data_IF_432342816350
#
_entry.id   IF_432342816350
#
_cell.length_a   1.000
_cell.length_b   1.000
_cell.length_c   1.000
_cell.angle_alpha   90.00
_cell.angle_beta   90.00
_cell.angle_gamma   90.00
#
_symmetry.space_group_name_H-M   'P 1'
#
loop_
_entity.id
_entity.type
_entity.pdbx_description
1 polymer ?
#
# COMPACT_ATOMS: atom_id res chain seq x y z
N UNK A 1 -11.42 -8.34 18.99
CA UNK A 1 -10.75 -7.51 18.51
C UNK A 1 -10.93 -5.66 18.92
N UNK A 2 -9.62 -5.49 19.00
CA UNK A 2 -9.40 -3.78 19.50
C UNK A 2 -9.51 -3.10 17.84
N UNK A 3 -10.35 -2.39 17.93
CA UNK A 3 -10.59 -1.37 16.94
C UNK A 3 -11.07 -2.06 15.37
N UNK A 4 -12.40 -1.01 15.08
CA UNK A 4 -13.36 -1.11 13.95
C UNK A 4 -12.94 -1.12 12.58
N UNK A 5 -11.03 -0.62 12.32
CA UNK A 5 -11.00 0.10 10.84
C UNK A 5 -11.09 -0.94 10.18
N UNK A 6 -9.95 -1.08 8.60
CA UNK A 6 -10.75 -2.32 7.47
C UNK A 6 -9.59 -3.29 8.30
N UNK A 7 -8.71 -2.97 8.93
CA UNK A 7 -7.51 -4.20 9.80
C UNK A 7 -8.30 -4.59 10.68
N UNK A 8 -9.01 -4.70 12.00
CA UNK A 8 -10.09 -4.91 12.38
C UNK A 8 -11.81 -5.62 11.85
N UNK A 9 -12.10 -5.15 11.17
CA UNK A 9 -13.20 -5.56 10.57
C UNK A 9 -12.79 -6.87 10.06
N UNK A 10 -12.06 -6.62 8.97
CA UNK A 10 -11.30 -7.96 7.97
C UNK A 10 -10.58 -8.99 9.03
N UNK A 11 -10.02 -8.62 10.04
CA UNK A 11 -10.16 -9.91 10.99
C UNK A 11 -11.29 -10.75 11.57
N UNK A 12 -12.01 -9.83 12.02
CA UNK A 12 -12.97 -10.22 12.44
C UNK A 12 -13.70 -11.25 11.54
N UNK A 13 -14.16 -10.41 10.56
CA UNK A 13 -14.53 -11.64 9.36
C UNK A 13 -14.00 -13.12 9.48
N UNK A 14 -12.64 -13.19 9.16
CA UNK A 14 -11.07 -14.52 8.91
C UNK A 14 -11.93 -15.04 10.03
N UNK A 15 -11.69 -14.39 11.73
CA UNK A 15 -12.18 -15.17 12.66
C UNK A 15 -13.04 -15.93 12.53
N UNK A 16 -14.34 -15.36 12.28
CA UNK A 16 -15.74 -15.62 12.85
C UNK A 16 -16.23 -16.76 11.00
N UNK A 17 -15.85 -16.70 10.18
CA UNK A 17 -15.72 -17.71 9.37
C UNK A 17 -14.81 -19.06 9.53
N UNK A 18 -13.84 -18.82 10.34
CA UNK A 18 -12.99 -20.17 11.34
C UNK A 18 -13.99 -20.61 12.08
N UNK A 19 -15.22 -20.46 12.59
CA UNK A 19 -15.56 -20.92 13.96
C UNK A 19 -15.45 -20.42 15.17
N UNK A 20 -14.58 -18.82 15.40
CA UNK A 20 -14.18 -18.45 16.38
C UNK A 20 -15.72 -17.53 16.48
N UNK A 21 -15.78 -17.49 18.26
CA UNK A 21 -16.84 -16.50 18.49
C UNK A 21 -15.83 -15.14 18.59
N UNK A 22 -16.69 -13.92 18.03
CA UNK A 22 -15.91 -12.57 17.49
C UNK A 22 -16.94 -11.59 18.45
N UNK A 23 -16.00 -10.72 19.17
CA UNK A 23 -16.35 -9.54 19.59
C UNK A 23 -15.03 -8.93 19.70
N UNK A 24 -15.98 -7.51 18.97
CA UNK A 24 -15.14 -6.33 18.02
C UNK A 24 -15.39 -4.97 19.01
N UNK A 25 -14.44 -3.95 19.25
CA UNK A 25 -14.47 -3.27 20.68
C UNK A 25 -13.91 -2.07 19.63
N UNK A 26 -14.68 -0.79 19.92
CA UNK A 26 -14.30 0.50 18.63
C UNK A 26 -14.96 1.35 19.55
N UNK A 27 -13.90 2.42 19.63
CA UNK A 27 -13.81 3.22 20.44
C UNK A 27 -14.70 5.01 20.22
N UNK A 28 -15.03 4.44 18.67
CA UNK A 28 -15.71 5.18 18.17
C UNK A 28 -17.48 5.01 17.72
N UNK A 29 -18.28 5.50 17.56
CA UNK A 29 -19.99 5.33 17.14
C UNK A 29 -19.88 4.40 16.06
N UNK A 30 -18.89 4.17 15.73
CA UNK A 30 -19.17 2.99 14.01
C UNK A 30 -17.73 2.89 13.72
N UNK A 31 -17.97 1.70 12.52
CA UNK A 31 -17.00 0.82 12.10
C UNK A 31 -16.30 2.43 11.05
N UNK A 32 -14.44 2.17 10.84
CA UNK A 32 -14.09 2.73 10.10
C UNK A 32 -13.87 4.31 9.82
N UNK A 33 -14.18 4.96 11.50
CA UNK A 33 -13.89 6.29 11.51
C UNK A 33 -12.71 6.61 11.65
N UNK A 34 -11.85 6.58 11.67
CA UNK A 34 -10.57 6.70 11.35
C UNK A 34 -9.76 6.95 10.33
N UNK A 35 -8.71 6.45 10.18
CA UNK A 35 -7.68 6.57 8.98
C UNK A 35 -7.86 5.55 7.87
N UNK A 36 -9.24 4.58 8.18
CA UNK A 36 -9.62 3.85 7.31
C UNK A 36 -10.98 4.63 6.64
N UNK A 37 -11.50 5.21 7.18
CA UNK A 37 -12.41 6.64 6.72
C UNK A 37 -11.83 7.80 5.31
N UNK A 38 -10.88 7.90 5.35
CA UNK A 38 -10.79 8.25 4.47
C UNK A 38 -8.78 8.19 4.31
N UNK A 39 -8.62 7.78 3.36
CA UNK A 39 -7.24 7.04 3.00
C UNK A 39 -7.27 7.48 1.19
N UNK A 40 -5.92 6.66 0.78
CA UNK A 40 -5.77 6.59 -0.85
C UNK A 40 -6.57 5.71 -1.79
N UNK A 41 -7.71 4.55 -1.07
CA UNK A 41 -8.17 3.33 -1.33
C UNK A 41 -7.24 3.11 -1.90
N UNK A 42 -5.62 2.80 -2.95
CA UNK A 42 -4.34 2.39 -3.55
C UNK A 42 -4.36 0.62 -2.77
N UNK A 43 -4.66 -0.09 -3.74
CA UNK A 43 -4.49 -1.65 -3.44
C UNK A 43 -3.24 -1.96 -4.44
N UNK A 44 -2.29 -1.81 -3.84
CA UNK A 44 -1.16 -1.13 -4.53
C UNK A 44 -0.10 -2.68 -4.47
N UNK A 45 -0.48 -3.79 -4.78
CA UNK A 45 0.44 -4.85 -4.37
C UNK A 45 1.80 -4.99 -5.37
N UNK A 46 2.07 -4.50 -6.43
CA UNK A 46 3.14 -4.43 -7.17
C UNK A 46 3.74 -3.24 -6.63
N UNK A 47 3.38 -1.56 -5.88
CA UNK A 47 3.96 -0.73 -5.65
C UNK A 47 4.78 -1.13 -4.19
N UNK A 48 4.52 -2.21 -3.53
CA UNK A 48 4.91 -2.48 -2.09
C UNK A 48 6.46 -2.77 -2.41
N UNK A 49 7.07 -1.32 -1.52
CA UNK A 49 8.37 -1.46 -1.62
C UNK A 49 8.75 -0.79 0.10
N UNK A 50 10.42 -1.11 0.82
CA UNK A 50 10.68 -0.55 2.03
C UNK A 50 11.29 0.36 1.80
N UNK A 51 11.14 1.31 2.67
CA UNK A 51 11.61 2.84 2.61
C UNK A 51 13.08 2.95 2.81
N UNK A 52 13.98 2.02 3.49
CA UNK A 52 14.88 2.09 3.44
C UNK A 52 15.39 1.50 2.48
N UNK A 53 15.89 2.12 1.60
CA UNK A 53 16.58 1.54 0.18
C UNK A 53 18.16 2.53 0.04
N UNK A 54 18.46 1.65 -0.92
CA UNK A 54 20.11 2.17 -0.93
C UNK A 54 19.75 3.57 -1.42
N UNK A 55 21.24 4.35 -1.12
CA UNK A 55 21.08 5.81 -1.63
C UNK A 55 20.07 6.75 -0.91
N UNK A 56 18.80 6.21 0.12
CA UNK A 56 18.02 7.31 0.80
C UNK A 56 19.15 8.36 1.82
N UNK A 57 20.17 7.46 2.39
CA UNK A 57 20.58 8.51 3.35
C UNK A 57 21.31 10.14 2.60
N UNK A 58 21.50 9.80 1.33
CA UNK A 58 22.21 11.00 0.46
C UNK A 58 20.81 11.63 -0.03
N UNK A 59 20.03 11.04 -0.42
CA UNK A 59 18.72 11.82 -0.42
C UNK A 59 18.02 12.35 0.40
N UNK A 60 17.59 11.98 1.65
CA UNK A 60 17.48 12.92 2.98
C UNK A 60 18.03 13.87 2.71
N UNK A 61 20.01 13.58 2.83
CA UNK A 61 20.46 14.92 3.14
C UNK A 61 19.93 16.31 1.74
N UNK A 62 20.23 15.56 0.75
CA UNK A 62 19.52 16.94 -0.47
C UNK A 62 18.68 17.52 -0.31
N UNK A 63 17.81 16.48 0.29
CA UNK A 63 16.35 17.43 0.21
C UNK A 63 16.31 18.16 1.40
N UNK A 64 16.92 18.15 2.60
CA UNK A 64 16.99 18.83 3.70
C UNK A 64 17.91 20.17 3.06
N UNK A 65 19.04 19.83 2.39
CA UNK A 65 19.76 21.25 2.33
C UNK A 65 19.07 21.81 0.72
N UNK A 66 17.94 21.32 0.18
CA UNK A 66 17.22 22.04 -0.57
C UNK A 66 15.85 22.51 -0.38
N UNK A 67 15.58 22.40 0.88
CA UNK A 67 14.20 22.49 1.51
C UNK A 67 13.04 21.68 0.81
N UNK A 68 12.97 20.64 0.01
CA UNK A 68 12.23 20.01 0.10
C UNK A 68 12.17 18.44 0.49
N UNK A 69 12.39 18.42 1.62
CA UNK A 69 12.25 17.02 2.11
C UNK A 69 10.90 16.77 2.23
N UNK A 70 10.24 15.39 1.41
CA UNK A 70 9.40 14.86 1.98
C UNK A 70 8.81 14.59 3.24
N UNK A 71 9.84 14.36 4.19
CA UNK A 71 10.45 13.88 5.46
C UNK A 71 10.66 15.32 6.50
N UNK A 72 9.13 15.46 7.39
CA UNK A 72 9.61 15.94 8.64
C UNK A 72 10.26 15.55 9.74
N UNK A 73 11.43 16.03 9.98
CA UNK A 73 11.60 15.10 11.56
C UNK A 73 11.57 16.29 12.22
N UNK A 74 11.10 16.34 13.82
CA UNK A 74 10.94 16.96 14.61
C UNK A 74 12.27 17.09 15.51
N UNK A 75 13.14 18.71 15.88
CA UNK A 75 14.32 18.49 16.48
C UNK A 75 14.17 17.53 17.92
N UNK A 76 12.63 17.70 18.63
CA UNK A 76 12.43 17.01 20.07
C UNK A 76 12.30 15.45 19.54
N UNK A 77 13.43 14.69 19.13
CA UNK A 77 13.13 13.14 18.98
C UNK A 77 13.09 12.96 20.26
N UNK A 78 12.32 11.56 20.45
CA UNK A 78 12.30 10.63 21.47
C UNK A 78 13.72 9.82 21.24
N UNK A 79 14.38 9.04 22.49
CA UNK A 79 15.53 7.83 21.98
C UNK A 79 14.69 7.12 21.14
N UNK A 80 13.48 6.68 20.87
CA UNK A 80 12.87 5.51 19.87
C UNK A 80 12.93 5.89 18.57
N UNK A 81 12.63 7.14 18.43
CA UNK A 81 12.48 7.97 17.34
C UNK A 81 14.15 7.77 16.55
N UNK A 82 14.86 8.03 17.96
CA UNK A 82 16.70 8.04 17.28
C UNK A 82 16.81 6.50 16.88
N UNK A 83 16.69 5.64 17.82
CA UNK A 83 17.01 4.32 17.44
C UNK A 83 16.61 3.75 16.21
N UNK A 84 15.10 4.12 16.28
CA UNK A 84 14.29 3.76 14.80
C UNK A 84 14.84 4.14 13.53
N UNK A 85 15.26 5.82 13.89
CA UNK A 85 16.05 5.87 12.70
C UNK A 85 17.81 5.26 11.96
N UNK A 86 18.21 5.21 13.07
CA UNK A 86 19.46 3.93 13.39
C UNK A 86 19.19 2.76 12.81
N UNK A 87 17.95 2.20 12.99
CA UNK A 87 17.87 0.75 12.50
C UNK A 87 17.12 1.07 10.68
N UNK A 88 16.57 1.39 10.64
CA UNK A 88 16.25 2.35 9.18
C UNK A 88 16.99 2.50 8.53
N UNK A 89 18.64 3.55 8.71
CA UNK A 89 19.93 3.46 7.87
C UNK A 89 20.91 2.59 7.85
N UNK A 90 20.55 1.47 8.97
CA UNK A 90 21.29 0.01 8.44
C UNK A 90 20.53 -0.67 7.52
N UNK A 91 19.67 -0.58 7.71
CA UNK A 91 18.68 -1.31 6.02
C UNK A 91 18.97 -0.62 4.88
N UNK A 92 19.86 0.83 4.63
CA UNK A 92 19.77 1.21 3.74
C UNK A 92 20.88 1.12 2.53
N UNK A 93 20.76 -0.34 2.93
CA UNK A 93 21.61 -0.91 1.45
C UNK A 93 21.10 -1.85 0.68
N UNK A 94 21.33 -2.59 -0.61
CA UNK A 94 20.95 -3.56 -1.51
C UNK A 94 20.28 -4.92 -1.08
N UNK A 95 21.15 -5.45 -0.10
CA UNK A 95 21.26 -6.88 0.52
C UNK A 95 19.62 -6.76 1.67
N UNK A 96 19.57 -5.56 2.09
CA UNK A 96 18.54 -5.83 3.08
C UNK A 96 17.58 -5.36 2.70
N UNK A 97 17.11 -4.57 1.49
CA UNK A 97 16.41 -3.80 0.66
C UNK A 97 15.54 -4.85 -0.07
N UNK A 98 16.86 -5.93 -0.88
CA UNK A 98 16.02 -7.01 -1.32
C UNK A 98 15.58 -8.09 -0.66
N UNK A 99 15.82 -8.22 1.02
CA UNK A 99 15.39 -9.26 1.36
C UNK A 99 13.97 -8.74 2.10
N UNK A 100 14.40 -7.06 2.04
CA UNK A 100 12.95 -6.80 2.45
C UNK A 100 11.50 -6.70 1.76
N UNK A 101 11.98 -6.20 0.95
CA UNK A 101 10.92 -5.98 -0.27
C UNK A 101 10.17 -7.38 -1.05
N UNK A 102 11.14 -8.54 -0.65
CA UNK A 102 10.75 -10.00 -0.80
C UNK A 102 9.63 -10.46 0.40
N UNK A 103 9.96 -10.09 1.45
CA UNK A 103 8.93 -10.24 2.82
C UNK A 103 7.98 -9.31 2.45
N UNK A 104 7.61 -8.08 1.93
CA UNK A 104 6.12 -7.21 1.63
C UNK A 104 5.68 -7.90 0.49
N UNK A 105 6.79 -8.28 -0.26
CA UNK A 105 5.78 -8.60 -1.99
C UNK A 105 4.87 -10.29 -1.51
N UNK A 106 5.03 -10.96 -0.12
CA UNK A 106 4.65 -12.17 0.17
C UNK A 106 3.79 -11.96 0.91
N UNK A 107 3.83 -11.16 1.92
CA UNK A 107 2.75 -10.59 2.92
C UNK A 107 1.71 -9.74 1.81
N UNK A 108 1.41 -8.75 0.79
CA UNK A 108 0.61 -8.10 -0.28
C UNK A 108 0.42 -9.65 -1.34
N UNK A 109 0.87 -10.20 -1.37
CA UNK A 109 0.36 -11.81 -2.61
C UNK A 109 -0.47 -12.31 -1.91
N UNK A 110 -0.13 -12.26 -0.45
CA UNK A 110 -1.67 -13.17 0.49
C UNK A 110 -2.44 -12.44 0.77
N UNK A 111 -2.26 -10.61 1.01
CA UNK A 111 -3.62 -9.85 1.35
C UNK A 111 -4.47 -10.29 -0.06
N UNK A 112 -3.70 -10.05 -1.17
CA UNK A 112 -4.70 -9.83 -2.62
C UNK A 112 -5.43 -11.09 -2.73
N UNK A 113 -5.17 -12.37 -1.75
CA UNK A 113 -5.79 -13.37 -2.63
C UNK A 113 -6.81 -13.52 -1.13
N UNK A 114 -6.72 -13.34 -0.18
CA UNK A 114 -7.30 -12.95 1.14
C UNK A 114 -8.58 -11.75 0.55
N UNK A 115 -8.03 -10.99 -0.15
CA UNK A 115 -9.49 -10.07 -1.29
C UNK A 115 -10.50 -10.53 -2.00
N UNK A 116 -9.61 -11.18 -2.71
CA UNK A 116 -10.59 -12.36 -3.70
C UNK A 116 -11.21 -13.33 -3.04
N UNK A 117 -10.60 -14.07 -1.99
CA UNK A 117 -11.64 -14.57 -1.04
C UNK A 117 -12.59 -13.80 -0.95
N UNK A 118 -12.53 -12.64 -0.02
CA UNK A 118 -14.03 -12.07 0.35
C UNK A 118 -14.78 -11.65 -0.98
N UNK A 119 -13.87 -10.78 -1.97
CA UNK A 119 -14.79 -11.02 -3.01
C UNK A 119 -15.59 -11.56 -3.72
N UNK A 120 -15.39 -13.15 -3.47
CA UNK A 120 -15.62 -14.48 -3.84
C UNK A 120 -16.96 -15.12 -3.06
N UNK A 121 -16.87 -14.85 -1.53
CA UNK A 121 -18.15 -15.09 -0.59
C UNK A 121 -19.16 -14.42 -0.84
N UNK A 122 -19.37 -12.96 -1.21
CA UNK A 122 -20.04 -12.55 -1.08
C UNK A 122 -20.06 -10.87 -2.60
N UNK A 123 -21.13 -11.08 -3.12
CA UNK A 123 -20.62 -9.62 -4.01
C UNK A 123 -21.46 -8.28 -3.35
N UNK A 124 -20.45 -7.07 -3.16
CA UNK A 124 -20.38 -5.88 -2.56
C UNK A 124 -19.37 -5.06 -3.41
N UNK A 125 -20.10 -3.39 -3.57
CA UNK A 125 -19.44 -2.73 -4.03
C UNK A 125 -18.75 -1.20 -3.33
N UNK A 126 -17.81 -1.23 -3.49
CA UNK A 126 -16.65 -0.34 -2.66
C UNK A 126 -15.82 0.11 -3.56
N UNK A 127 -16.73 0.45 -4.74
CA UNK A 127 -15.86 1.51 -6.10
C UNK A 127 -14.95 0.92 -6.29
N UNK A 128 -14.42 -0.30 -6.25
CA UNK A 128 -13.40 -0.83 -6.86
C UNK A 128 -13.24 -0.23 -8.53
N UNK A 129 -11.91 -0.14 -8.62
CA UNK A 129 -11.45 0.29 -10.09
C UNK A 129 -9.71 -0.94 -10.31
N UNK A 130 -10.29 -1.92 -11.19
CA UNK A 130 -9.05 -2.49 -11.85
C UNK A 130 -8.86 -2.43 -12.85
N UNK A 131 -7.89 -1.25 -12.79
CA UNK A 131 -7.30 -0.79 -13.98
C UNK A 131 -5.85 -0.69 -13.92
N UNK A 132 -5.09 -1.31 -12.68
CA UNK A 132 -3.58 -0.71 -12.21
C UNK A 132 -3.52 0.50 -12.00
N UNK A 133 -1.89 0.25 -11.74
CA UNK A 133 -1.62 1.55 -11.20
C UNK A 133 -0.20 1.96 -12.10
N UNK A 134 -0.21 3.26 -12.23
CA UNK A 134 0.94 3.50 -12.75
C UNK A 134 1.97 4.62 -12.33
N UNK A 135 3.11 4.25 -12.01
CA UNK A 135 4.34 4.36 -11.26
C UNK A 135 5.08 5.30 -12.75
N UNK A 136 5.11 6.76 -12.41
CA UNK A 136 5.93 8.03 -13.24
C UNK A 136 7.69 8.56 -13.31
N UNK A 137 8.18 7.92 -13.53
CA UNK A 137 9.90 8.95 -13.86
C UNK A 137 9.73 9.67 -14.78
N UNK A 138 10.37 10.84 -14.00
CA UNK A 138 10.82 12.01 -14.42
C UNK A 138 12.42 12.31 -15.64
N UNK A 139 12.80 11.25 -14.92
CA UNK A 139 14.49 10.57 -15.10
C UNK A 139 14.86 9.61 -15.79
N UNK A 140 15.50 9.22 -16.31
CA UNK A 140 16.01 8.45 -17.10
C UNK A 140 16.85 7.48 -15.98
N UNK A 141 17.28 8.05 -15.06
CA UNK A 141 17.99 7.31 -13.88
C UNK A 141 17.14 6.56 -13.23
N UNK A 142 15.72 7.18 -12.99
CA UNK A 142 15.32 6.74 -12.06
C UNK A 142 14.28 5.11 -12.96
N UNK A 143 14.22 5.39 -14.10
CA UNK A 143 14.04 3.80 -14.97
C UNK A 143 15.19 2.86 -14.74
N UNK A 144 15.98 3.03 -14.94
CA UNK A 144 17.44 2.47 -14.67
C UNK A 144 17.86 1.55 -13.30
N UNK A 145 17.33 2.36 -12.31
CA UNK A 145 17.06 1.67 -11.02
C UNK A 145 15.83 0.92 -10.51
N UNK A 146 15.04 1.17 -11.47
CA UNK A 146 13.60 0.55 -11.11
C UNK A 146 13.64 -0.66 -12.09
N UNK A 147 14.88 -0.97 -12.75
CA UNK A 147 14.94 -2.42 -14.04
C UNK A 147 15.31 -3.67 -12.38
N UNK A 148 15.85 -2.97 -11.26
CA UNK A 148 16.03 -4.21 -10.02
C UNK A 148 14.94 -4.41 -9.59
N UNK A 149 13.59 -3.68 -9.39
CA UNK A 149 13.05 -4.04 -8.60
C UNK A 149 11.67 -4.81 -9.36
N UNK A 150 11.77 -4.48 -10.95
CA UNK A 150 11.08 -5.12 -11.73
C UNK A 150 11.93 -7.05 -11.41
N UNK A 151 13.14 -6.90 -11.72
CA UNK A 151 13.44 -8.14 -11.27
C UNK A 151 12.98 -9.05 -10.10
N UNK A 152 13.12 -8.36 -8.78
CA UNK A 152 12.12 -9.18 -8.02
C UNK A 152 10.60 -9.05 -8.44
N UNK A 153 9.79 -8.17 -8.62
CA UNK A 153 8.63 -8.44 -8.87
C UNK A 153 8.14 -9.57 -9.82
N UNK A 154 9.52 -9.95 -11.05
CA UNK A 154 9.03 -10.84 -11.68
C UNK A 154 9.00 -12.34 -10.75
N UNK A 155 10.26 -12.49 -10.26
CA UNK A 155 9.93 -13.60 -9.05
C UNK A 155 9.08 -13.92 -8.36
N UNK A 156 7.90 -12.84 -8.03
CA UNK A 156 6.76 -13.15 -7.27
C UNK A 156 5.74 -13.14 -8.57
N UNK A 157 6.06 -13.10 -9.07
CA UNK A 157 5.08 -13.30 -10.82
C UNK A 157 3.86 -12.16 -10.08
N UNK A 158 4.44 -10.83 -10.20
CA UNK A 158 3.90 -9.80 -10.18
C UNK A 158 3.74 -9.13 -11.40
N UNK A 159 2.62 -9.03 -12.59
CA UNK A 159 2.51 -8.19 -13.93
C UNK A 159 2.74 -6.77 -13.60
N UNK A 160 4.13 -6.45 -13.99
CA UNK A 160 4.72 -5.18 -14.36
C UNK A 160 4.97 -4.80 -15.59
N UNK A 161 4.89 -3.62 -16.17
CA UNK A 161 5.04 -3.42 -17.58
C UNK A 161 6.06 -2.06 -17.76
N UNK A 162 7.44 -2.12 -18.51
CA UNK A 162 8.09 -0.83 -18.21
C UNK A 162 7.63 0.11 -19.66
N UNK A 163 6.70 1.26 -19.49
CA UNK A 163 6.14 2.13 -20.60
C UNK A 163 6.75 3.51 -21.20
N UNK A 164 6.87 3.99 -22.31
CA UNK A 164 7.52 4.67 -22.84
C UNK A 164 6.59 5.91 -22.10
N UNK A 165 7.20 7.26 -22.62
CA UNK A 165 6.16 8.21 -21.95
C UNK A 165 5.11 8.36 -22.77
N UNK A 166 4.77 7.98 -24.24
CA UNK A 166 4.01 7.38 -25.60
C UNK A 166 2.85 6.74 -24.94
N UNK A 167 3.24 5.77 -24.11
CA UNK A 167 2.98 4.23 -24.05
C UNK A 167 1.98 4.86 -22.02
N UNK A 168 2.50 5.33 -21.38
CA UNK A 168 2.03 6.21 -20.12
C UNK A 168 0.49 6.94 -20.54
N UNK A 169 0.55 8.04 -21.36
CA UNK A 169 -0.34 8.86 -22.00
C UNK A 169 -1.48 8.27 -22.44
N UNK A 170 -1.18 6.83 -23.10
CA UNK A 170 -2.09 6.28 -23.53
C UNK A 170 -2.84 5.32 -22.56
N UNK A 171 -1.93 4.91 -21.27
CA UNK A 171 -2.78 4.68 -20.57
C UNK A 171 -3.26 5.47 -19.43
N UNK A 172 -2.82 6.81 -19.53
CA UNK A 172 -3.32 7.80 -18.77
C UNK A 172 -3.44 9.19 -19.67
N UNK A 173 -4.49 9.50 -20.15
CA UNK A 173 -4.70 10.12 -21.18
C UNK A 173 -4.30 11.87 -20.45
N UNK A 174 -4.76 11.87 -19.19
CA UNK A 174 -4.55 13.22 -18.53
C UNK A 174 -3.40 13.70 -18.26
N UNK A 175 -2.27 12.65 -18.75
CA UNK A 175 -0.55 12.86 -18.61
C UNK A 175 -0.47 13.80 -20.47
N UNK A 176 -0.48 13.67 -21.26
CA UNK A 176 -0.77 14.50 -22.65
C UNK A 176 -0.08 16.08 -22.09
N UNK A 177 -0.58 16.75 -21.17
CA UNK A 177 -0.11 17.72 -20.99
C UNK A 177 1.42 17.94 -20.19
N UNK A 178 1.97 16.93 -19.76
CA UNK A 178 3.33 16.83 -19.04
C UNK A 178 4.49 15.82 -19.83
N UNK A 179 3.61 14.96 -21.15
CA UNK A 179 4.73 13.95 -21.80
C UNK A 179 6.05 14.33 -21.98
N UNK A 180 6.25 15.58 -22.15
CA UNK A 180 7.55 16.11 -22.41
C UNK A 180 8.87 15.69 -21.47
N UNK A 181 7.77 15.81 -19.89
CA UNK A 181 8.78 15.92 -19.14
C UNK A 181 9.12 14.29 -18.19
N UNK A 182 7.98 13.51 -19.28
CA UNK A 182 7.99 12.44 -18.57
C UNK A 182 9.47 11.45 -19.29
N UNK A 183 10.09 10.60 -18.47
CA UNK A 183 10.58 9.61 -18.73
C UNK A 183 10.33 8.16 -19.28
N UNK A 184 9.08 7.92 -18.44
CA UNK A 184 8.89 6.54 -18.83
C UNK A 184 7.70 6.33 -17.24
N UNK A 185 7.42 5.04 -17.21
CA UNK A 185 6.37 4.60 -16.15
C UNK A 185 6.32 2.87 -16.01
N UNK A 186 6.35 2.27 -15.03
CA UNK A 186 5.74 0.84 -14.89
C UNK A 186 3.86 0.53 -14.25
N UNK A 187 3.42 0.12 -15.25
CA UNK A 187 2.19 -0.11 -15.18
C UNK A 187 2.36 -1.66 -14.43
N UNK A 188 1.38 -1.45 -13.06
CA UNK A 188 1.55 -2.16 -12.81
C UNK A 188 -0.19 -2.72 -12.63
N UNK A 189 -0.24 -4.58 -13.41
CA UNK A 189 -1.74 -4.67 -14.22
C UNK A 189 -2.41 -5.16 -13.00
N UNK A 190 -2.19 -5.36 -12.07
CA UNK A 190 -2.72 -6.44 -10.98
C UNK A 190 -2.99 -5.86 -10.05
N UNK A 191 -2.54 -4.29 -9.77
CA UNK A 191 -2.83 -3.14 -9.05
C UNK A 191 -4.61 -2.97 -9.11
N UNK A 192 -4.98 -2.01 -8.20
CA UNK A 192 -6.25 -1.33 -8.32
C UNK A 192 -6.64 -0.23 -7.02
N UNK A 193 -8.02 0.30 -6.98
CA UNK A 193 -8.26 1.44 -6.32
C UNK A 193 -9.63 0.91 -5.66
N UNK A 194 -10.02 0.99 -4.28
CA UNK A 194 -11.68 0.84 -3.60
C UNK A 194 -11.75 1.69 -2.97
N UNK A 195 -12.64 1.98 -2.08
CA UNK A 195 -13.43 2.86 -1.48
C UNK A 195 -13.32 2.25 0.22
N UNK A 196 -12.12 2.40 0.82
CA UNK A 196 -11.51 1.49 1.85
C UNK A 196 -13.09 1.67 3.29
N UNK A 197 -13.51 3.21 3.59
CA UNK A 197 -14.55 3.15 4.24
C UNK A 197 -15.74 2.58 3.57
N UNK A 198 -16.57 1.74 2.46
CA UNK A 198 -17.32 1.20 2.31
C UNK A 198 -17.16 0.24 2.67
N UNK A 199 -15.50 -0.46 1.95
CA UNK A 199 -15.40 -1.65 2.18
C UNK A 199 -15.39 -2.51 3.46
N UNK A 200 -15.21 -1.52 4.28
CA UNK A 200 -14.84 -1.60 5.42
C UNK A 200 -16.72 -1.90 6.40
N UNK A 201 -17.68 -1.07 5.68
CA UNK A 201 -18.75 -0.97 6.55
C UNK A 201 -19.47 -2.02 5.60
N UNK A 202 -19.34 -2.78 4.04
CA UNK A 202 -19.65 -3.95 4.18
C UNK A 202 -19.40 -5.46 4.80
N UNK A 203 -18.08 -5.13 5.29
CA UNK A 203 -17.52 -6.51 5.81
C UNK A 203 -18.20 -6.08 7.50
N UNK A 204 -18.40 -4.71 7.73
CA UNK A 204 -19.17 -4.86 9.14
C UNK A 204 -20.76 -6.03 9.24
N UNK A 205 -21.19 -5.11 8.24
CA UNK A 205 -22.27 -6.31 7.50
C UNK A 205 -22.67 -7.01 7.48
N UNK A 206 -21.69 -8.02 6.96
CA UNK A 206 -21.61 -9.42 6.95
C UNK A 206 -20.82 -9.98 8.08
N UNK A 207 -20.01 -9.40 9.24
CA UNK A 207 -19.82 -9.66 10.43
C UNK A 207 -20.67 -9.89 11.22
N UNK A 208 -21.75 -9.44 11.12
CA UNK A 208 -22.71 -8.66 11.95
C UNK A 208 -23.98 -10.15 11.34
N UNK A 209 -23.95 -10.21 10.54
CA UNK A 209 -24.82 -11.80 9.48
C UNK A 209 -24.26 -12.44 10.11
N UNK A 210 -22.65 -13.23 10.54
CA UNK A 210 -22.17 -14.24 11.30
C UNK A 210 -22.12 -14.48 12.12
N UNK A 211 -22.80 -13.67 13.00
CA UNK A 211 -22.56 -13.37 14.60
C UNK A 211 -21.44 -12.95 15.48
N UNK A 212 -20.60 -11.76 14.57
CA UNK A 212 -19.98 -11.36 15.77
C UNK A 212 -20.57 -10.06 16.02
N UNK A 213 -20.12 -9.91 17.41
CA UNK A 213 -20.84 -9.05 18.29
C UNK A 213 -19.60 -7.39 18.21
N UNK A 214 -20.07 -6.30 18.46
CA UNK A 214 -19.54 -5.50 18.15
C UNK A 214 -20.01 -4.33 19.32
N UNK A 215 -19.56 -4.06 20.06
CA UNK A 215 -19.30 -2.99 21.05
C UNK A 215 -18.28 -1.84 20.89
N UNK A 216 -19.55 -0.30 20.77
CA UNK A 216 -18.90 0.95 20.13
C UNK A 216 -19.02 1.83 21.16
N UNK A 217 -18.07 2.75 21.60
CA UNK A 217 -17.93 3.89 22.72
C UNK A 217 -17.25 3.39 23.72
#
# INVERSE_FOLDING_TARGET
VLGAGVIGTTSAYFLAKHGHEVTVIERQNSVAMETSHANAGCLSYGFTSPWAGPGLPLSILKWTLTGRSPLIINPNMSIETVKFLYRMYKNCNTRSYEVNKSRMLRIAKYSQKALIEIESDFDFNYEQRKQGSLQLFWDTKEIEKSNRDIAILEKFNIKSELLTAEDCVKTEPGLKYVKNKLAGGIHFKDDFTGNCYMFSNEIYKKCVEIGVNFEFN
#
